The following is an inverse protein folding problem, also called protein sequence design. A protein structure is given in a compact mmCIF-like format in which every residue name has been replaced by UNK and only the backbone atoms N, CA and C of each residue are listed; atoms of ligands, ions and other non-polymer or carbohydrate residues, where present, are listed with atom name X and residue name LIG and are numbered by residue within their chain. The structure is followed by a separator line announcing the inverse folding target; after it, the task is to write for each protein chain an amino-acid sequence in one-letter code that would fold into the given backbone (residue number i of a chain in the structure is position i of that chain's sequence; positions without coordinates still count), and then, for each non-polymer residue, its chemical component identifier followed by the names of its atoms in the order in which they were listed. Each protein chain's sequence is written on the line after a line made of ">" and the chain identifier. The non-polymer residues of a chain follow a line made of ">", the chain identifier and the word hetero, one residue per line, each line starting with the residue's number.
data_IF_311355585665
#
_entry.id   IF_311355585665
#
_cell.length_a   1.000
_cell.length_b   1.000
_cell.length_c   1.000
_cell.angle_alpha   90.00
_cell.angle_beta   90.00
_cell.angle_gamma   90.00
#
_symmetry.space_group_name_H-M   'P 1'
#
loop_
_entity.id
_entity.type
_entity.pdbx_description
1 polymer ?
#
# COMPACT_ATOMS: atom_id res chain seq x y z
N UNK A 1 -8.37 -0.24 2.68
CA UNK A 1 -9.46 0.20 1.58
C UNK A 1 -8.82 1.61 1.13
N UNK A 2 -8.43 1.34 -0.31
CA UNK A 2 -7.84 2.29 -0.74
C UNK A 2 -8.44 3.49 -1.08
N UNK A 3 -10.27 3.62 -1.55
CA UNK A 3 -10.85 4.78 -1.99
C UNK A 3 -10.82 5.58 -1.36
N UNK A 4 -10.10 5.75 0.40
CA UNK A 4 -9.92 6.90 1.61
C UNK A 4 -8.77 7.37 0.62
N UNK A 5 -8.71 9.00 0.61
CA UNK A 5 -7.99 9.94 0.70
C UNK A 5 -6.68 9.85 1.30
N UNK A 6 -5.46 9.89 0.73
CA UNK A 6 -4.26 9.93 1.40
C UNK A 6 -4.01 10.74 2.69
N UNK A 7 -4.80 11.93 2.95
CA UNK A 7 -4.71 12.44 4.05
C UNK A 7 -5.45 11.45 5.21
N UNK A 8 -6.15 10.58 4.98
CA UNK A 8 -6.70 9.56 6.45
C UNK A 8 -5.65 8.41 6.02
N UNK A 9 -5.90 7.71 4.69
CA UNK A 9 -4.46 6.50 4.97
C UNK A 9 -3.11 6.97 4.07
N UNK A 10 -2.66 7.54 4.63
CA UNK A 10 -0.78 7.74 4.40
C UNK A 10 -0.56 6.61 3.63
N UNK A 11 0.92 6.92 2.81
CA UNK A 11 1.51 5.41 2.48
C UNK A 11 2.05 4.68 3.46
N UNK A 12 2.64 5.72 4.53
CA UNK A 12 3.30 4.96 5.67
C UNK A 12 2.03 4.10 6.43
N UNK A 13 1.38 4.65 6.74
CA UNK A 13 0.20 4.00 7.37
C UNK A 13 -0.34 2.49 6.53
N UNK A 14 -0.33 2.45 4.71
CA UNK A 14 -0.43 1.62 4.25
C UNK A 14 0.84 0.77 3.90
N UNK A 15 1.71 1.51 4.34
CA UNK A 15 2.83 0.12 5.14
C UNK A 15 3.09 -0.69 6.30
N UNK A 16 2.80 0.42 7.42
CA UNK A 16 2.66 -0.35 8.52
C UNK A 16 1.45 -1.25 8.61
N UNK A 17 0.60 -1.62 8.30
CA UNK A 17 -0.50 -2.53 8.46
C UNK A 17 0.04 -3.78 8.80
N UNK A 18 0.08 -4.11 10.01
CA UNK A 18 -0.08 -5.54 10.13
C UNK A 18 -1.28 -6.92 10.15
N UNK A 19 -1.45 -7.63 9.47
CA UNK A 19 -2.40 -8.58 9.34
C UNK A 19 -2.62 -9.58 10.17
N UNK A 20 -1.87 -9.77 11.28
CA UNK A 20 -2.28 -10.92 12.40
C UNK A 20 -2.13 -9.35 13.38
N UNK A 21 -3.75 -10.01 13.70
CA UNK A 21 -3.94 -8.96 15.06
C UNK A 21 -3.24 -9.20 16.14
N UNK A 22 -3.51 -8.38 17.59
CA UNK A 22 -2.04 -8.99 18.73
C UNK A 22 -3.10 -9.84 19.57
N UNK A 23 -4.51 -9.32 19.57
CA UNK A 23 -5.38 -10.05 20.41
C UNK A 23 -5.79 -11.84 19.57
N UNK A 24 -5.88 -11.69 18.44
CA UNK A 24 -5.65 -13.36 18.05
C UNK A 24 -4.51 -14.39 18.87
N UNK A 25 -4.97 -15.52 18.93
CA UNK A 25 -3.93 -15.98 19.59
C UNK A 25 -3.11 -16.85 18.65
N UNK A 26 -1.79 -17.77 18.92
CA UNK A 26 -0.79 -17.54 18.09
C UNK A 26 -1.20 -19.02 17.65
N UNK A 27 -1.73 -20.28 17.75
CA UNK A 27 -2.65 -21.10 17.15
C UNK A 27 -3.71 -21.08 16.43
N UNK A 28 -3.87 -19.65 15.94
CA UNK A 28 -4.58 -19.56 14.71
C UNK A 28 -4.14 -18.55 13.46
N UNK A 29 -2.84 -18.03 13.86
CA UNK A 29 -1.82 -17.35 13.14
C UNK A 29 -1.74 -17.54 11.67
N UNK A 30 -1.55 -18.97 12.02
CA UNK A 30 -1.22 -19.87 10.01
C UNK A 30 -2.65 -19.96 9.45
N UNK A 31 -3.64 -19.36 10.34
CA UNK A 31 -4.85 -19.56 9.38
C UNK A 31 -5.14 -18.36 8.84
N UNK A 32 -4.24 -17.62 8.59
CA UNK A 32 -4.70 -16.28 7.83
C UNK A 32 -3.43 -16.18 6.18
N UNK A 33 -4.48 -16.25 5.61
CA UNK A 33 -3.31 -17.16 4.23
C UNK A 33 -3.53 -15.82 3.79
N UNK A 34 -3.33 -14.77 3.79
CA UNK A 34 -2.96 -13.20 2.96
C UNK A 34 -3.76 -11.76 3.32
N UNK A 35 -3.99 -10.68 2.49
CA UNK A 35 -3.48 -9.59 2.75
C UNK A 35 -4.75 -8.83 1.25
N UNK A 36 -5.53 -8.35 1.43
CA UNK A 36 -6.28 -7.60 0.45
C UNK A 36 -6.24 -6.45 0.13
N UNK A 37 -6.20 -5.29 -0.90
CA UNK A 37 -5.76 -4.23 -1.03
C UNK A 37 -6.99 -3.80 -2.09
N UNK A 38 -8.32 -3.61 -1.46
CA UNK A 38 -9.64 -3.17 -2.15
C UNK A 38 -9.65 -1.84 -2.22
N UNK A 39 -10.10 -1.78 -3.29
CA UNK A 39 -10.49 -0.45 -4.05
C UNK A 39 -12.13 -0.32 -4.58
N UNK A 40 -12.67 0.31 -3.62
CA UNK A 40 -14.36 0.43 -4.27
C UNK A 40 -14.34 2.01 -5.23
N UNK A 41 -14.97 1.64 -6.37
CA UNK A 41 -14.58 2.49 -7.40
C UNK A 41 -16.55 3.63 -7.61
N UNK A 42 -16.85 3.35 -6.47
CA UNK A 42 -18.40 4.02 -6.73
C UNK A 42 -17.96 5.79 -6.37
N UNK A 43 -16.47 6.36 -6.16
CA UNK A 43 -16.34 7.70 -6.63
C UNK A 43 -14.85 7.78 -7.58
N UNK A 44 -14.75 6.43 -8.14
CA UNK A 44 -13.49 6.51 -8.90
C UNK A 44 -14.28 6.73 -10.16
N UNK A 45 -13.74 8.58 -10.94
CA UNK A 45 -14.60 8.81 -12.24
C UNK A 45 -13.69 8.23 -13.79
N UNK A 46 -12.44 8.02 -13.53
CA UNK A 46 -11.90 7.87 -14.38
C UNK A 46 -10.48 6.91 -14.13
N UNK A 47 -10.01 6.44 -14.80
CA UNK A 47 -8.34 5.00 -14.90
C UNK A 47 -7.09 5.91 -14.33
N UNK A 48 -7.36 7.75 -14.37
CA UNK A 48 -6.23 8.55 -13.82
C UNK A 48 -6.10 8.55 -12.15
N UNK A 49 -7.77 8.65 -11.71
CA UNK A 49 -8.20 8.64 -10.09
C UNK A 49 -7.92 6.98 -9.62
N UNK A 50 -7.98 6.38 -10.22
CA UNK A 50 -7.90 4.48 -9.96
C UNK A 50 -6.54 4.79 -9.24
N UNK A 51 -6.13 4.94 -10.65
CA UNK A 51 -4.29 4.46 -10.53
C UNK A 51 -3.80 5.04 -9.61
N UNK A 52 -4.19 6.92 -9.23
CA UNK A 52 -3.59 7.71 -8.20
C UNK A 52 -4.12 7.53 -6.86
N UNK A 53 -5.32 6.56 -6.42
CA UNK A 53 -5.86 5.99 -5.46
C UNK A 53 -4.85 4.83 -5.20
N UNK A 54 -4.68 3.96 -6.14
CA UNK A 54 -4.01 2.45 -6.02
C UNK A 54 -2.66 2.88 -5.75
N UNK A 55 -1.73 3.28 -6.72
CA UNK A 55 -0.14 3.50 -6.13
C UNK A 55 -0.44 5.11 -5.75
N UNK A 56 1.41 4.89 -4.53
CA UNK A 56 1.93 3.85 -4.67
C UNK A 56 1.51 2.80 -3.45
N UNK A 57 0.20 3.09 -2.74
CA UNK A 57 -0.31 1.92 -1.61
C UNK A 57 -0.61 0.91 -1.59
N UNK A 58 -0.82 0.00 -2.84
CA UNK A 58 -0.59 -1.23 -3.51
C UNK A 58 0.40 -1.86 -3.50
N UNK A 59 1.05 -1.39 -3.97
CA UNK A 59 3.00 -2.05 -3.65
C UNK A 59 3.06 -1.44 -2.05
N UNK A 60 2.80 -1.01 -1.44
CA UNK A 60 3.23 -0.59 0.34
C UNK A 60 2.17 -1.98 0.44
N UNK A 61 1.66 -2.16 0.40
CA UNK A 61 0.34 -3.43 1.08
C UNK A 61 0.75 -5.31 0.28
N UNK A 62 1.47 -4.90 -0.84
CA UNK A 62 2.11 -6.07 -1.46
C UNK A 62 3.14 -6.56 -0.83
N UNK A 63 4.22 -5.78 -0.37
CA UNK A 63 5.42 -5.56 0.59
C UNK A 63 4.88 -6.13 1.69
N UNK A 64 4.04 -5.72 2.27
CA UNK A 64 3.12 -6.39 3.71
C UNK A 64 2.93 -7.48 3.52
N UNK A 65 2.58 -8.32 2.45
CA UNK A 65 1.95 -10.01 2.64
C UNK A 65 3.33 -10.63 1.76
N UNK A 66 4.27 -9.74 1.40
CA UNK A 66 5.74 -10.37 0.64
C UNK A 66 7.04 -10.88 1.92
N UNK A 67 6.97 -9.62 2.76
CA UNK A 67 8.16 -9.28 3.87
C UNK A 67 7.77 -9.89 5.10
N UNK A 68 8.60 -10.83 5.97
CA UNK A 68 8.53 -11.38 7.11
C UNK A 68 8.52 -9.76 7.93
N UNK A 69 7.73 -9.22 8.67
CA UNK A 69 7.46 -8.42 9.99
C UNK A 69 8.90 -7.88 10.50
N UNK A 70 9.75 -8.62 10.61
CA UNK A 70 10.46 -8.46 11.41
C UNK A 70 11.71 -7.40 10.19
N UNK A 71 11.90 -7.69 8.83
CA UNK A 71 12.23 -7.39 7.86
C UNK A 71 11.59 -5.79 7.59
N UNK A 72 10.58 -5.33 7.54
CA UNK A 72 10.01 -4.45 7.12
C UNK A 72 10.80 -2.88 7.40
N UNK A 73 10.44 -2.28 6.73
CA UNK A 73 11.74 -0.69 7.40
C UNK A 73 11.03 -0.09 6.18
N UNK A 74 10.40 1.10 6.58
CA UNK A 74 9.84 2.19 6.19
C UNK A 74 10.77 2.89 5.06
N UNK A 75 11.92 3.12 5.61
CA UNK A 75 13.18 4.09 4.75
C UNK A 75 13.41 3.30 3.91
N UNK A 76 13.78 2.39 3.80
CA UNK A 76 14.27 1.21 3.01
C UNK A 76 13.24 1.32 2.05
N UNK A 77 11.94 1.19 2.66
CA UNK A 77 10.50 0.99 1.41
C UNK A 77 10.88 2.22 0.53
N UNK A 78 11.26 3.15 1.19
CA UNK A 78 10.62 4.71 0.44
C UNK A 78 11.65 4.48 -0.42
N UNK A 79 13.19 4.76 -0.31
CA UNK A 79 14.41 4.64 -1.41
C UNK A 79 14.19 3.50 -2.54
N UNK A 80 13.55 1.93 -2.29
CA UNK A 80 13.42 0.82 -3.25
C UNK A 80 12.09 1.95 -4.24
N UNK A 81 11.09 2.65 -3.71
CA UNK A 81 10.17 2.69 -4.28
C UNK A 81 10.17 4.10 -4.87
N UNK A 82 11.40 4.47 -4.93
CA UNK A 82 11.85 5.77 -5.59
C UNK A 82 11.99 5.22 -6.86
N UNK A 83 12.55 3.98 -6.73
CA UNK A 83 13.45 3.76 -7.73
C UNK A 83 12.44 2.77 -8.83
N UNK A 84 11.23 2.54 -8.26
CA UNK A 84 10.17 1.67 -8.48
C UNK A 84 9.10 2.85 -9.45
N UNK A 85 9.33 3.48 -9.16
CA UNK A 85 8.49 4.93 -9.58
C UNK A 85 8.78 5.13 -11.16
N UNK A 86 10.03 5.60 -11.48
CA UNK A 86 10.71 5.22 -12.98
C UNK A 86 10.14 4.16 -13.66
N UNK A 87 9.52 2.99 -12.77
CA UNK A 87 8.59 1.55 -13.99
C UNK A 87 7.60 1.88 -14.09
N UNK A 88 6.78 2.71 -13.37
CA UNK A 88 5.34 2.89 -12.85
C UNK A 88 5.23 4.48 -13.96
N UNK A 89 6.81 4.90 -14.20
CA UNK A 89 6.54 6.62 -15.09
C UNK A 89 6.62 5.80 -16.87
N UNK A 90 7.72 4.85 -17.08
CA UNK A 90 7.34 3.80 -18.50
C UNK A 90 6.14 3.31 -18.81
N UNK A 91 5.16 2.90 -17.64
CA UNK A 91 4.24 2.21 -17.39
C UNK A 91 3.43 3.07 -17.74
N UNK A 92 3.63 4.69 -17.77
CA UNK A 92 2.56 5.81 -17.76
C UNK A 92 1.35 5.98 -16.85
N UNK A 93 1.53 5.09 -15.77
CA UNK A 93 0.98 4.94 -14.42
C UNK A 93 0.14 6.15 -13.94
N UNK A 94 -0.45 6.89 -13.29
CA UNK A 94 -0.86 8.19 -12.94
C UNK A 94 -0.87 7.99 -11.20
N UNK A 95 0.22 7.49 -10.64
CA UNK A 95 0.55 7.33 -8.93
C UNK A 95 0.54 8.52 -8.36
N UNK A 96 0.57 8.18 -7.34
CA UNK A 96 0.40 9.62 -6.46
C UNK A 96 2.32 10.14 -6.20
N UNK A 97 2.24 11.66 -5.94
CA UNK A 97 3.98 12.07 -6.02
C UNK A 97 3.68 12.26 -4.48
N UNK A 98 5.09 12.17 -4.02
CA UNK A 98 6.00 11.71 -2.44
C UNK A 98 5.34 13.01 -1.81
N UNK A 99 4.92 14.10 -2.18
CA UNK A 99 4.03 15.33 -1.48
C UNK A 99 2.82 15.61 -0.80
N UNK A 100 2.19 14.04 -2.00
CA UNK A 100 0.80 13.54 -1.71
C UNK A 100 0.39 12.74 -0.14
N UNK A 101 1.55 11.57 -0.73
CA UNK A 101 1.52 10.23 0.24
C UNK A 101 2.01 10.64 1.40
N UNK A 102 2.85 11.50 1.54
CA UNK A 102 3.80 11.68 3.00
C UNK A 102 2.61 12.76 3.99
N UNK A 103 1.54 12.67 3.70
CA UNK A 103 1.07 13.82 4.40
C UNK A 103 1.33 13.67 6.09
#
# INVERSE_FOLDING_TARGET
>A
YLNYPYNHIPLERSYNYEPIPNELEAKYHKRILGIEACLWTEFVKNKKTLEWQAFPRVIAIAETGWTPKNKKNFKSFQKRLEKFNQWLDLLEVNYAKKEEYLL
#
